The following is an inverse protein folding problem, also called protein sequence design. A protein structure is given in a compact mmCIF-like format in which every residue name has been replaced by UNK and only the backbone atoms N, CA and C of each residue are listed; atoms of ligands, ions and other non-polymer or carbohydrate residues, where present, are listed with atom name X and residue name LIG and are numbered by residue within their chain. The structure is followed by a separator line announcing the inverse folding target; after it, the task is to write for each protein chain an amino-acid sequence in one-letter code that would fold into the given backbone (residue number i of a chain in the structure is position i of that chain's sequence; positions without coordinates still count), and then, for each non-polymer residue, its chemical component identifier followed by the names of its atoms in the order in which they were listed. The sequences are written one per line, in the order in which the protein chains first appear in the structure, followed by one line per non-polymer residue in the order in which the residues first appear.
data_IF_317176687411
#
_entry.id   IF_317176687411
#
_cell.length_a   1.000
_cell.length_b   1.000
_cell.length_c   1.000
_cell.angle_alpha   90.00
_cell.angle_beta   90.00
_cell.angle_gamma   90.00
#
_symmetry.space_group_name_H-M   'P 1'
#
loop_
_entity.id
_entity.type
_entity.pdbx_description
1 polymer ?
#
# COMPACT_ATOMS: atom_id res chain seq x y z
N UNK A 1 -14.15 -5.82 3.87
CA UNK A 1 -15.03 -5.88 2.05
C UNK A 1 -14.05 -6.64 1.24
N UNK A 2 -15.17 -7.25 0.33
CA UNK A 2 -14.27 -8.52 -0.68
C UNK A 2 -14.48 -7.29 -2.49
N UNK A 3 -13.48 -7.03 -2.95
CA UNK A 3 -14.07 -6.12 -4.67
C UNK A 3 -13.45 -7.12 -5.35
N UNK A 4 -13.69 -6.92 -6.55
CA UNK A 4 -12.94 -7.30 -8.14
C UNK A 4 -13.76 -5.88 -9.34
N UNK A 5 -13.22 -5.10 -8.86
CA UNK A 5 -13.31 -3.77 -10.21
C UNK A 5 -12.72 -4.40 -11.47
N UNK A 6 -13.49 -4.35 -12.07
CA UNK A 6 -12.74 -4.62 -13.81
C UNK A 6 -12.76 -3.38 -14.59
N UNK A 7 -11.84 -3.06 -15.56
CA UNK A 7 -12.10 -1.73 -16.16
C UNK A 7 -11.41 -2.17 -17.30
N UNK A 8 -12.14 -1.27 -18.53
CA UNK A 8 -10.92 -0.89 -19.90
C UNK A 8 -10.11 0.15 -19.70
N UNK A 9 -10.61 0.85 -19.05
CA UNK A 9 -10.03 2.04 -18.53
C UNK A 9 -10.45 2.63 -16.87
N UNK A 10 -8.84 3.64 -16.88
CA UNK A 10 -9.01 3.75 -15.26
C UNK A 10 -9.56 5.07 -15.14
N UNK A 11 -9.71 5.88 -16.14
CA UNK A 11 -10.36 7.86 -16.38
C UNK A 11 -9.48 8.02 -17.88
N UNK A 12 -10.79 9.25 -18.14
CA UNK A 12 -10.14 9.75 -18.85
C UNK A 12 -8.78 10.29 -19.32
N UNK A 13 -8.49 9.96 -20.64
CA UNK A 13 -7.24 10.21 -20.84
C UNK A 13 -6.34 8.86 -20.39
N UNK A 14 -6.43 7.63 -20.48
CA UNK A 14 -5.82 6.04 -20.42
C UNK A 14 -5.59 6.36 -21.79
N UNK A 15 -4.21 5.62 -21.79
CA UNK A 15 -3.61 5.07 -23.36
C UNK A 15 -4.63 4.12 -24.11
N UNK A 16 -5.08 4.34 -24.81
CA UNK A 16 -6.03 3.13 -25.82
C UNK A 16 -5.18 3.17 -26.87
N UNK A 17 -5.25 1.86 -27.10
CA UNK A 17 -4.30 1.52 -28.71
C UNK A 17 -5.58 1.28 -29.87
N UNK A 18 -5.30 2.47 -31.12
CA UNK A 18 -5.76 2.12 -31.75
C UNK A 18 -6.06 1.39 -32.64
N UNK A 19 -5.11 0.89 -33.09
CA UNK A 19 -4.71 -0.89 -34.03
C UNK A 19 -5.38 -2.23 -33.28
N UNK A 20 -5.56 -2.46 -32.01
CA UNK A 20 -6.05 -3.48 -31.65
C UNK A 20 -7.54 -3.19 -30.53
N UNK A 21 -7.77 -4.23 -30.60
CA UNK A 21 -8.99 -4.55 -30.00
C UNK A 21 -9.03 -4.10 -28.34
N UNK A 22 -9.24 -2.41 -28.44
CA UNK A 22 -9.16 -2.21 -26.72
C UNK A 22 -9.79 -2.89 -25.53
N UNK A 23 -10.79 -3.33 -26.21
CA UNK A 23 -11.95 -4.50 -25.08
C UNK A 23 -10.98 -5.73 -24.17
N UNK A 24 -10.47 -6.54 -25.28
CA UNK A 24 -9.52 -7.30 -25.45
C UNK A 24 -8.04 -7.06 -24.19
N UNK A 25 -7.93 -6.29 -24.97
CA UNK A 25 -6.33 -5.67 -24.60
C UNK A 25 -6.25 -5.48 -23.05
N UNK A 26 -7.80 -3.94 -22.93
CA UNK A 26 -7.68 -3.32 -21.53
C UNK A 26 -8.24 -3.99 -20.66
N UNK A 27 -8.63 -4.60 -20.88
CA UNK A 27 -9.65 -5.20 -19.82
C UNK A 27 -9.25 -6.18 -18.84
N UNK A 28 -9.25 -5.70 -17.95
CA UNK A 28 -8.62 -6.25 -16.40
C UNK A 28 -8.54 -5.17 -14.91
N UNK A 29 -7.94 -5.99 -13.71
CA UNK A 29 -8.26 -5.17 -12.90
C UNK A 29 -7.88 -3.63 -13.17
N UNK A 30 -9.16 -2.80 -12.18
CA UNK A 30 -8.75 -1.08 -12.46
C UNK A 30 -7.57 -1.24 -11.20
N UNK A 31 -7.01 0.23 -11.43
CA UNK A 31 -6.03 0.87 -10.50
C UNK A 31 -6.45 1.44 -9.45
N UNK A 32 -7.56 1.38 -8.83
CA UNK A 32 -7.78 1.17 -7.58
C UNK A 32 -8.51 0.16 -7.16
N UNK A 33 -8.39 -0.87 -7.57
CA UNK A 33 -9.48 -2.62 -6.88
C UNK A 33 -8.49 -2.64 -5.74
N UNK A 34 -8.83 -2.66 -4.84
CA UNK A 34 -7.94 -3.24 -3.54
C UNK A 34 -8.99 -4.71 -3.31
N UNK A 35 -8.85 -6.08 -3.62
CA UNK A 35 -9.30 -6.88 -3.34
C UNK A 35 -9.88 -7.65 -2.12
N UNK A 36 -9.14 -7.13 -1.12
CA UNK A 36 -9.40 -7.12 0.04
C UNK A 36 -9.36 -6.21 0.67
N UNK A 37 -10.11 -5.30 1.80
CA UNK A 37 -9.91 -4.51 2.63
C UNK A 37 -10.47 -4.75 3.99
N UNK A 38 -9.87 -4.87 4.95
CA UNK A 38 -10.60 -5.26 6.17
C UNK A 38 -9.88 -4.01 7.22
N UNK A 39 -10.87 -3.30 8.05
CA UNK A 39 -10.56 -2.57 8.92
C UNK A 39 -11.73 -2.82 9.99
N UNK A 40 -11.13 -3.18 11.03
CA UNK A 40 -11.40 -3.36 12.38
C UNK A 40 -11.53 -1.94 13.50
N UNK A 41 -12.18 -1.66 13.67
CA UNK A 41 -12.60 -0.23 14.71
C UNK A 41 -12.81 -1.02 16.27
N UNK A 42 -12.00 -0.82 17.28
CA UNK A 42 -12.11 -1.31 18.88
C UNK A 42 -11.82 -0.19 19.54
N UNK A 43 -12.66 -0.40 21.03
CA UNK A 43 -13.22 0.61 22.32
C UNK A 43 -12.97 -0.01 23.35
N UNK A 44 -11.99 -0.50 24.14
CA UNK A 44 -12.14 -1.02 25.29
C UNK A 44 -12.00 -0.22 26.87
N UNK A 45 -12.71 -0.58 27.89
CA UNK A 45 -12.55 0.28 29.02
C UNK A 45 -11.80 -0.96 30.05
N UNK A 46 -10.51 -0.51 30.10
CA UNK A 46 -9.71 -1.72 30.61
C UNK A 46 -10.31 -1.50 32.78
N UNK A 47 -10.96 -2.71 33.01
CA UNK A 47 -11.01 -2.94 34.20
C UNK A 47 -10.28 -2.20 35.21
N UNK A 48 -11.01 -1.52 36.46
CA UNK A 48 -10.34 -1.50 37.05
C UNK A 48 -9.17 -2.11 38.08
N UNK A 49 -7.97 -2.10 38.67
CA UNK A 49 -7.58 -3.42 39.05
C UNK A 49 -7.47 -2.85 40.86
N UNK A 50 -7.52 -1.70 41.05
CA UNK A 50 -7.79 -0.99 42.38
C UNK A 50 -8.69 -1.94 43.01
N UNK A 51 -9.80 -2.19 42.73
CA UNK A 51 -10.80 -3.19 43.41
C UNK A 51 -10.13 -4.68 43.54
N UNK A 52 -9.44 -4.95 42.87
CA UNK A 52 -8.96 -6.36 43.29
C UNK A 52 -7.59 -6.32 44.28
N UNK A 53 -6.90 -4.98 44.40
CA UNK A 53 -5.78 -5.02 44.92
C UNK A 53 -6.18 -3.91 46.70
N UNK A 54 -7.30 -4.47 47.04
CA UNK A 54 -7.48 -3.66 48.79
C UNK A 54 -7.77 -2.13 48.43
N UNK A 55 -8.35 -1.90 47.10
CA UNK A 55 -8.56 0.00 47.06
C UNK A 55 -7.22 0.68 47.20
N UNK A 56 -5.84 0.02 46.91
CA UNK A 56 -4.86 0.89 47.08
C UNK A 56 -4.60 2.24 45.99
N UNK A 57 -4.01 3.40 46.82
CA UNK A 57 -4.74 4.64 46.03
C UNK A 57 -3.89 4.64 44.92
N UNK A 58 -2.21 4.07 44.82
CA UNK A 58 -1.28 4.11 44.20
C UNK A 58 -1.40 3.17 42.99
N UNK A 59 -2.34 1.82 43.16
CA UNK A 59 -2.86 1.33 41.94
C UNK A 59 -3.84 1.93 41.56
N UNK A 60 -4.93 2.47 41.84
CA UNK A 60 -6.14 3.48 41.47
C UNK A 60 -5.52 4.63 40.61
N UNK A 61 -4.82 4.96 41.71
CA UNK A 61 -4.13 6.03 40.23
C UNK A 61 -3.20 5.90 39.20
N UNK A 62 -2.62 5.16 38.70
CA UNK A 62 -2.01 4.31 37.90
C UNK A 62 -2.67 3.73 37.02
N UNK A 63 -3.07 2.47 37.75
CA UNK A 63 -3.71 1.41 36.49
C UNK A 63 -5.48 1.46 36.47
N UNK A 64 -6.12 2.76 37.42
CA UNK A 64 -7.50 2.66 36.75
C UNK A 64 -8.14 3.26 35.57
N UNK A 65 -9.39 3.30 35.09
CA UNK A 65 -9.55 4.63 34.45
C UNK A 65 -8.84 4.34 33.23
N UNK A 66 -8.22 3.27 32.48
CA UNK A 66 -7.54 3.55 31.29
C UNK A 66 -8.87 2.72 30.20
N UNK A 67 -8.34 3.57 28.84
CA UNK A 67 -9.15 3.13 27.85
C UNK A 67 -8.43 2.67 26.93
N UNK A 68 -8.53 1.50 26.38
CA UNK A 68 -7.78 1.21 24.70
C UNK A 68 -8.94 1.47 23.73
N UNK A 69 -8.53 2.13 22.35
CA UNK A 69 -9.33 1.75 21.42
C UNK A 69 -8.23 1.98 20.29
N UNK A 70 -8.53 1.80 18.93
CA UNK A 70 -7.46 1.56 17.77
C UNK A 70 -8.46 1.45 16.92
N UNK A 71 -7.35 1.25 15.56
CA UNK A 71 -7.93 1.25 14.13
C UNK A 71 -6.92 0.09 13.59
N UNK A 72 -7.51 -1.12 13.55
CA UNK A 72 -6.06 -1.67 12.41
C UNK A 72 -6.85 -2.50 11.28
N UNK A 73 -6.08 -1.93 9.98
CA UNK A 73 -6.34 -1.69 8.73
C UNK A 73 -5.57 -2.94 8.00
N UNK A 74 -5.99 -4.05 7.12
CA UNK A 74 -5.19 -4.98 6.18
C UNK A 74 -5.93 -4.55 4.89
N UNK A 75 -4.96 -4.08 3.61
CA UNK A 75 -5.64 -3.67 2.14
C UNK A 75 -4.63 -4.41 1.37
N UNK A 76 -5.21 -5.19 0.62
CA UNK A 76 -4.17 -5.52 -1.01
C UNK A 76 -3.62 -4.73 -1.47
N UNK A 77 -2.66 -4.95 -2.07
CA UNK A 77 -2.04 -4.28 -2.87
C UNK A 77 -2.53 -3.98 -4.46
N UNK A 78 -2.44 -2.65 -5.20
CA UNK A 78 -3.46 -2.24 -6.13
C UNK A 78 -2.66 -3.25 -7.27
N UNK A 79 -3.51 -3.21 -8.38
CA UNK A 79 -2.92 -3.69 -9.97
C UNK A 79 -1.70 -3.42 -10.11
N UNK A 80 -0.87 -3.63 -10.68
CA UNK A 80 0.39 -3.02 -11.71
C UNK A 80 0.44 -3.07 -12.64
N UNK A 81 0.56 -2.22 -13.81
CA UNK A 81 1.32 -2.66 -15.20
C UNK A 81 3.00 -2.57 -14.95
N UNK A 82 3.31 -2.58 -15.98
CA UNK A 82 4.86 -3.00 -16.15
C UNK A 82 4.85 -2.22 -17.62
N UNK A 83 5.75 -0.86 -17.42
CA UNK A 83 5.94 0.12 -18.52
C UNK A 83 7.34 -0.21 -18.91
N UNK A 84 8.07 0.52 -20.20
CA UNK A 84 9.40 0.39 -20.91
C UNK A 84 9.64 1.71 -21.56
N UNK A 85 11.33 1.52 -21.20
CA UNK A 85 11.81 2.50 -22.32
C UNK A 85 12.93 1.43 -22.94
N UNK A 86 13.64 2.66 -24.07
CA UNK A 86 14.77 2.20 -24.73
C UNK A 86 15.86 3.17 -24.11
N UNK A 87 17.38 2.10 -23.91
CA UNK A 87 18.30 3.60 -23.45
C UNK A 87 18.47 3.98 -24.94
N UNK A 88 18.63 3.95 -26.20
CA UNK A 88 18.21 4.74 -27.40
C UNK A 88 17.55 5.59 -27.34
N UNK A 89 16.73 5.42 -26.83
CA UNK A 89 15.14 6.79 -26.69
C UNK A 89 14.08 6.18 -27.92
N UNK A 90 14.55 5.38 -28.51
CA UNK A 90 13.76 4.88 -29.71
C UNK A 90 12.41 4.82 -29.54
N UNK A 91 11.57 5.25 -30.53
CA UNK A 91 9.85 5.35 -29.92
C UNK A 91 9.61 4.18 -30.82
N UNK A 92 9.59 2.80 -30.41
CA UNK A 92 8.68 2.02 -31.02
C UNK A 92 7.68 1.80 -32.00
N UNK A 93 6.81 2.27 -31.14
CA UNK A 93 5.19 2.98 -31.48
C UNK A 93 5.27 3.68 -32.78
N UNK A 94 6.11 5.04 -32.22
CA UNK A 94 6.24 5.76 -33.24
C UNK A 94 5.09 7.13 -33.36
N UNK A 95 4.50 6.99 -31.96
CA UNK A 95 3.71 8.17 -31.52
C UNK A 95 4.18 8.79 -30.02
N UNK A 96 5.21 8.83 -29.86
CA UNK A 96 5.48 9.46 -28.96
C UNK A 96 4.64 10.52 -27.93
N UNK A 97 3.86 10.49 -26.91
CA UNK A 97 3.29 11.77 -26.78
C UNK A 97 1.35 11.05 -27.17
N UNK A 98 1.33 10.10 -27.90
CA UNK A 98 0.16 10.39 -28.60
C UNK A 98 -0.95 9.25 -27.77
N UNK A 99 -0.32 8.89 -26.63
CA UNK A 99 -1.52 8.10 -25.21
C UNK A 99 -1.70 6.63 -26.12
N UNK A 100 -0.44 6.20 -26.92
CA UNK A 100 -1.27 4.82 -27.58
C UNK A 100 -0.15 4.06 -26.28
N UNK A 101 -0.83 2.80 -25.38
CA UNK A 101 -0.86 2.19 -24.72
C UNK A 101 0.71 1.09 -25.26
N UNK A 102 1.93 1.51 -24.99
CA UNK A 102 2.79 0.49 -25.14
C UNK A 102 3.27 -0.53 -24.04
N UNK A 103 3.35 -1.51 -24.16
CA UNK A 103 3.63 -2.68 -22.95
C UNK A 103 5.19 -3.19 -23.57
N UNK A 104 5.49 -3.44 -22.05
CA UNK A 104 6.18 -5.15 -22.52
C UNK A 104 5.67 -6.75 -22.69
N UNK A 105 6.89 -7.45 -23.44
CA UNK A 105 6.56 -8.88 -23.96
C UNK A 105 6.80 -9.74 -22.26
N UNK A 106 5.51 -10.12 -21.83
CA UNK A 106 5.59 -10.95 -21.06
C UNK A 106 6.36 -12.60 -21.20
N UNK A 107 7.52 -12.81 -21.07
CA UNK A 107 7.84 -14.00 -21.30
C UNK A 107 7.44 -15.04 -19.95
N UNK A 108 6.87 -15.05 -18.92
CA UNK A 108 6.98 -15.90 -17.98
C UNK A 108 6.00 -15.13 -16.85
N UNK A 109 5.44 -16.06 -16.01
CA UNK A 109 5.23 -15.59 -14.51
C UNK A 109 6.44 -14.74 -14.04
N UNK A 110 5.90 -13.60 -13.47
CA UNK A 110 6.84 -12.43 -12.87
C UNK A 110 6.19 -13.01 -11.47
N UNK A 111 5.28 -13.56 -10.70
CA UNK A 111 5.09 -13.25 -9.17
C UNK A 111 6.05 -14.40 -8.66
N UNK A 112 6.89 -13.82 -7.77
CA UNK A 112 7.74 -14.66 -7.12
C UNK A 112 7.23 -14.97 -5.60
N UNK A 113 7.29 -16.04 -4.92
CA UNK A 113 6.56 -16.29 -3.44
C UNK A 113 7.03 -15.06 -2.51
N UNK A 114 6.01 -14.34 -1.15
CA UNK A 114 6.70 -13.49 -0.62
C UNK A 114 7.57 -13.75 0.50
N UNK A 115 8.00 -14.80 0.49
CA UNK A 115 9.23 -15.27 1.22
C UNK A 115 10.85 -14.85 0.13
N UNK A 116 10.69 -14.66 -0.78
CA UNK A 116 11.72 -14.51 -1.38
C UNK A 116 11.57 -12.81 -1.69
N UNK A 117 10.44 -12.23 -1.41
CA UNK A 117 10.23 -10.30 -1.54
C UNK A 117 11.63 -9.72 -0.51
N UNK A 118 12.69 -8.78 -1.28
CA UNK A 118 13.19 -8.35 -0.81
C UNK A 118 13.19 -6.52 -1.09
N UNK A 119 13.26 -5.57 -0.19
CA UNK A 119 13.26 -4.19 -0.42
C UNK A 119 13.65 -3.74 -1.88
N UNK A 120 14.75 -4.91 -2.52
CA UNK A 120 14.87 -4.57 -3.81
C UNK A 120 14.39 -5.49 -4.97
N UNK A 121 13.40 -6.51 -4.35
CA UNK A 121 12.98 -7.47 -5.37
C UNK A 121 11.45 -7.36 -4.61
N UNK A 122 10.58 -7.13 -5.73
CA UNK A 122 9.47 -7.82 -5.46
C UNK A 122 8.86 -8.93 -6.30
N UNK A 123 9.74 -8.68 -7.61
CA UNK A 123 8.91 -9.70 -8.61
C UNK A 123 10.19 -10.00 -9.26
N UNK A 124 10.15 -10.97 -10.04
CA UNK A 124 10.75 -11.47 -11.23
C UNK A 124 11.32 -10.60 -12.40
N UNK A 125 12.35 -10.09 -12.64
CA UNK A 125 12.65 -9.08 -13.55
C UNK A 125 12.99 -9.59 -14.94
N UNK A 126 13.41 -10.80 -14.96
CA UNK A 126 13.41 -11.36 -15.74
C UNK A 126 12.59 -11.70 -17.02
N UNK A 127 11.37 -11.67 -16.08
CA UNK A 127 9.91 -12.43 -17.12
C UNK A 127 9.27 -11.51 -18.27
N UNK A 128 10.30 -10.38 -18.03
CA UNK A 128 10.27 -9.01 -19.42
C UNK A 128 11.37 -8.87 -19.93
N UNK A 129 10.69 -8.68 -21.53
CA UNK A 129 11.30 -8.65 -22.75
C UNK A 129 10.64 -7.05 -23.60
N UNK A 130 11.71 -6.34 -24.11
CA UNK A 130 10.83 -5.05 -24.96
C UNK A 130 10.43 -5.80 -26.06
N UNK A 131 9.31 -5.29 -26.75
CA UNK A 131 8.27 -5.69 -27.75
C UNK A 131 9.32 -5.12 -28.97
N UNK A 132 9.19 -5.95 -29.89
CA UNK A 132 9.94 -5.64 -31.28
C UNK A 132 9.33 -5.15 -32.34
N UNK A 133 10.18 -4.24 -33.32
CA UNK A 133 9.29 -3.16 -34.40
C UNK A 133 8.56 -4.00 -35.23
N UNK A 134 8.83 -5.28 -35.19
CA UNK A 134 7.43 -6.50 -35.75
C UNK A 134 6.26 -6.15 -34.93
N UNK A 135 6.23 -5.84 -34.20
CA UNK A 135 5.07 -5.92 -32.98
C UNK A 135 4.13 -4.67 -32.64
N UNK A 136 5.45 -3.70 -33.46
CA UNK A 136 5.10 -2.19 -33.78
C UNK A 136 4.83 -1.42 -32.16
N UNK A 137 5.72 -2.16 -31.14
CA UNK A 137 6.10 -1.61 -29.86
C UNK A 137 5.09 -2.04 -28.93
N UNK A 138 4.17 -2.98 -29.60
CA UNK A 138 3.04 -3.04 -28.67
C UNK A 138 3.11 -4.58 -28.18
N UNK A 139 3.65 -4.81 -26.54
CA UNK A 139 4.05 -6.10 -25.79
C UNK A 139 2.56 -7.02 -25.72
N UNK A 140 2.70 -8.00 -25.22
CA UNK A 140 1.46 -8.83 -24.71
C UNK A 140 1.22 -8.72 -23.22
N UNK A 141 2.12 -8.10 -22.50
CA UNK A 141 1.49 -7.67 -21.11
C UNK A 141 0.24 -7.18 -21.03
N UNK A 142 -0.83 -8.38 -19.85
CA UNK A 142 -1.82 -7.60 -19.50
C UNK A 142 -1.50 -6.42 -18.68
N UNK A 143 -2.81 -5.41 -18.53
CA UNK A 143 -2.28 -4.30 -18.02
C UNK A 143 -2.56 -4.29 -16.28
N UNK A 144 -2.39 -5.21 -15.65
CA UNK A 144 -2.60 -5.58 -14.36
C UNK A 144 -1.81 -7.16 -14.04
N UNK A 145 -0.71 -7.11 -14.68
CA UNK A 145 -0.17 -8.52 -14.51
C UNK A 145 0.90 -8.84 -13.42
N UNK A 146 0.82 -7.75 -12.42
CA UNK A 146 1.29 -7.87 -11.07
C UNK A 146 0.30 -7.18 -9.93
N UNK A 147 0.32 -7.40 -8.80
CA UNK A 147 -0.19 -6.81 -7.07
C UNK A 147 1.32 -5.78 -6.40
N UNK A 148 0.91 -5.08 -6.43
CA UNK A 148 1.72 -3.93 -5.59
C UNK A 148 1.91 -4.90 -3.93
N UNK A 149 2.41 -3.81 -3.27
CA UNK A 149 2.50 -4.65 -1.54
C UNK A 149 1.35 -4.24 -0.98
N UNK A 150 0.74 -5.13 -0.17
CA UNK A 150 -0.47 -4.92 0.59
C UNK A 150 0.04 -3.86 1.91
N UNK A 151 -0.57 -3.33 2.62
CA UNK A 151 -0.75 -2.51 3.67
C UNK A 151 -1.15 -3.03 4.99
N UNK A 152 -0.80 -3.13 5.97
CA UNK A 152 -0.84 -4.03 6.97
C UNK A 152 -0.58 -2.46 8.23
N UNK A 153 -1.85 -1.68 8.94
CA UNK A 153 -1.55 -1.17 9.62
C UNK A 153 -2.37 -0.69 11.05
N UNK A 154 -1.74 -0.38 12.44
CA UNK A 154 -1.97 -0.64 13.61
C UNK A 154 -1.95 0.52 14.08
N UNK A 155 -3.03 1.28 14.22
CA UNK A 155 -3.17 2.77 15.10
C UNK A 155 -3.69 2.48 16.63
N UNK A 156 -2.97 2.64 17.61
CA UNK A 156 -3.70 2.78 19.00
C UNK A 156 -3.68 3.70 20.02
N UNK A 157 -4.28 4.15 20.81
CA UNK A 157 -4.81 5.01 21.48
C UNK A 157 -4.94 4.42 23.13
N UNK A 158 -3.84 4.85 24.01
CA UNK A 158 -4.38 4.69 25.52
C UNK A 158 -4.32 6.06 25.86
N UNK A 159 -6.16 5.97 26.76
CA UNK A 159 -6.49 7.04 27.22
C UNK A 159 -6.56 7.03 29.08
N UNK A 160 -5.76 7.52 29.50
CA UNK A 160 -5.93 8.10 30.65
C UNK A 160 -6.21 8.93 31.50
N UNK A 161 -8.20 8.55 32.19
CA UNK A 161 -9.01 9.48 32.90
C UNK A 161 -8.32 9.56 34.49
N UNK A 162 -8.14 10.84 34.81
CA UNK A 162 -7.65 11.11 36.23
C UNK A 162 -8.71 12.06 36.85
N UNK A 163 -9.41 11.92 37.91
CA UNK A 163 -10.28 12.32 38.56
C UNK A 163 -9.79 13.88 39.30
N UNK A 164 -9.91 14.91 39.13
CA UNK A 164 -9.26 16.17 39.71
C UNK A 164 -9.94 16.71 41.18
N UNK A 165 -11.35 16.37 40.53
CA UNK A 165 -11.88 16.98 40.94
C UNK A 165 -13.72 16.27 42.24
N UNK A 166 -14.36 16.84 42.46
CA UNK A 166 -15.44 15.96 43.22
C UNK A 166 -16.55 15.68 42.32
N UNK A 167 -16.42 16.31 41.37
CA UNK A 167 -17.13 15.98 39.84
C UNK A 167 -16.71 14.98 39.28
N UNK A 168 -17.60 14.06 38.49
CA UNK A 168 -17.14 13.09 37.41
C UNK A 168 -16.77 13.49 36.19
N UNK A 169 -17.77 15.36 35.84
CA UNK A 169 -17.14 15.89 34.87
C UNK A 169 -15.07 16.76 35.03
N UNK A 170 -14.57 16.63 36.19
CA UNK A 170 -13.20 17.34 36.33
C UNK A 170 -12.46 16.19 36.37
N UNK A 171 -12.19 16.09 35.66
CA UNK A 171 -10.71 15.14 34.98
C UNK A 171 -9.37 15.67 34.22
N UNK A 172 -8.52 15.54 34.67
CA UNK A 172 -7.36 15.21 33.24
C UNK A 172 -7.29 14.26 32.50
N UNK A 173 -7.20 14.08 31.22
CA UNK A 173 -7.28 12.80 30.46
C UNK A 173 -6.14 12.97 29.60
N UNK A 174 -5.38 12.29 29.87
CA UNK A 174 -3.89 12.08 29.50
C UNK A 174 -4.04 10.67 28.00
N UNK A 175 -3.50 11.10 27.42
CA UNK A 175 -4.06 10.43 25.55
C UNK A 175 -2.28 10.14 24.88
N UNK A 176 -2.15 8.79 24.76
CA UNK A 176 -0.69 8.15 24.45
C UNK A 176 -1.19 7.81 22.89
N UNK A 177 -1.32 8.13 21.84
CA UNK A 177 -1.38 8.17 20.42
C UNK A 177 -0.15 7.04 19.33
N UNK A 178 -0.21 6.30 19.15
CA UNK A 178 0.68 5.03 18.37
C UNK A 178 0.05 4.88 17.18
N UNK A 179 0.89 6.22 16.03
CA UNK A 179 -0.11 5.20 14.58
C UNK A 179 1.33 4.59 14.08
N UNK A 180 0.63 3.35 13.55
CA UNK A 180 2.20 2.34 13.19
C UNK A 180 2.81 1.67 14.08
N UNK A 181 1.95 1.50 15.08
CA UNK A 181 2.14 0.90 16.70
C UNK A 181 3.42 -0.13 16.83
N UNK A 182 3.42 -1.19 15.43
CA UNK A 182 4.17 -2.05 15.68
C UNK A 182 5.72 -1.67 14.84
N UNK A 183 5.77 -0.57 14.47
CA UNK A 183 6.66 -0.04 13.46
C UNK A 183 7.19 -0.78 12.48
N UNK A 184 6.04 -1.35 12.06
CA UNK A 184 6.07 -2.15 10.27
C UNK A 184 6.33 -1.02 9.40
N UNK A 185 7.36 -1.46 8.25
CA UNK A 185 7.49 -1.02 7.04
C UNK A 185 6.55 -1.84 6.16
N UNK A 186 5.34 -0.75 5.76
CA UNK A 186 4.72 -0.74 4.88
C UNK A 186 4.92 0.00 3.65
N UNK A 187 5.46 -0.83 2.74
CA UNK A 187 5.82 -0.13 1.23
C UNK A 187 4.70 -0.01 0.83
N UNK A 188 4.84 1.08 0.14
CA UNK A 188 3.63 1.50 -1.28
C UNK A 188 3.75 1.52 -2.68
N UNK A 189 5.27 1.86 -3.00
CA UNK A 189 5.41 1.91 -4.47
C UNK A 189 6.15 1.14 -4.96
N UNK A 190 6.38 0.73 -6.01
CA UNK A 190 7.58 -0.49 -6.55
C UNK A 190 7.75 0.15 -8.20
N UNK A 191 9.11 0.43 -8.72
CA UNK A 191 9.35 0.66 -10.19
C UNK A 191 9.15 -0.51 -10.65
N UNK A 192 8.19 -0.12 -11.61
CA UNK A 192 7.28 -0.91 -12.55
C UNK A 192 7.97 -0.40 -14.24
N UNK A 193 8.87 0.29 -13.98
CA UNK A 193 9.47 0.85 -15.38
C UNK A 193 10.74 0.23 -15.96
N UNK A 194 10.49 -0.89 -16.79
CA UNK A 194 11.71 -1.48 -17.61
C UNK A 194 12.59 -0.71 -18.18
N UNK A 195 13.85 -0.79 -18.21
CA UNK A 195 14.65 0.23 -19.09
C UNK A 195 15.90 -1.30 -19.70
N UNK A 196 15.49 -0.92 -21.64
CA UNK A 196 16.19 -1.97 -22.26
C UNK A 196 17.32 -1.50 -22.85
N UNK A 197 18.47 -2.45 -22.58
CA UNK A 197 19.82 -1.76 -23.94
C UNK A 197 19.43 -2.57 -25.24
N UNK A 198 20.50 -2.03 -25.92
CA UNK A 198 20.06 -2.13 -28.14
C UNK A 198 20.24 -4.20 -28.10
N UNK A 199 20.59 -4.69 -26.67
CA UNK A 199 20.77 -6.05 -26.90
C UNK A 199 19.90 -7.00 -26.11
N UNK A 200 18.73 -5.89 -25.88
CA UNK A 200 16.98 -6.29 -25.05
C UNK A 200 17.75 -6.56 -24.03
N UNK A 201 18.71 -6.21 -23.13
CA UNK A 201 18.88 -6.49 -21.67
C UNK A 201 18.13 -5.74 -20.48
N UNK A 202 17.62 -6.09 -19.96
CA UNK A 202 17.20 -4.69 -18.63
C UNK A 202 18.67 -4.43 -18.06
N UNK A 203 18.67 -3.09 -18.05
CA UNK A 203 19.59 -2.24 -17.24
C UNK A 203 18.82 -1.41 -16.42
N UNK A 204 17.82 -1.28 -16.16
CA UNK A 204 17.13 -0.56 -14.68
C UNK A 204 17.68 -1.07 -13.38
N UNK A 205 18.49 -0.16 -12.97
CA UNK A 205 19.16 -0.87 -10.97
C UNK A 205 17.81 -0.52 -10.54
N UNK A 206 16.80 -0.15 -10.67
CA UNK A 206 15.36 0.62 -9.87
C UNK A 206 14.35 -0.88 -10.15
N UNK A 207 14.37 -1.28 -10.98
CA UNK A 207 12.86 -2.04 -12.12
C UNK A 207 12.99 -3.23 -10.37
N UNK A 208 11.54 -3.34 -10.19
CA UNK A 208 10.96 -4.21 -9.17
C UNK A 208 11.24 -3.56 -7.50
N UNK A 209 12.16 -2.74 -8.12
CA UNK A 209 12.54 -2.38 -6.07
C UNK A 209 11.65 -1.34 -5.58
N UNK A 210 11.17 -1.53 -4.34
CA UNK A 210 9.70 -0.43 -3.50
C UNK A 210 10.82 0.81 -3.38
N UNK A 211 10.06 2.07 -4.02
CA UNK A 211 10.49 3.20 -4.36
C UNK A 211 9.64 4.42 -3.04
N UNK A 212 8.79 3.88 -2.49
CA UNK A 212 8.08 4.72 -0.84
C UNK A 212 8.03 3.79 0.16
N UNK A 213 7.99 4.06 1.32
CA UNK A 213 7.52 3.70 2.50
C UNK A 213 6.55 4.36 3.03
N UNK A 214 5.00 3.95 3.73
CA UNK A 214 4.37 4.42 4.75
C UNK A 214 5.46 5.24 5.74
N UNK A 215 4.60 5.58 6.51
CA UNK A 215 5.42 6.77 7.50
C UNK A 215 5.86 5.38 8.48
N UNK A 216 7.26 5.87 9.66
CA UNK A 216 7.35 5.50 10.66
C UNK A 216 6.59 5.21 11.81
N UNK A 217 6.47 4.53 12.68
CA UNK A 217 6.01 5.20 13.49
C UNK A 217 5.90 6.43 14.11
N UNK A 218 4.79 7.01 15.12
CA UNK A 218 4.76 8.49 14.90
C UNK A 218 3.73 8.13 16.63
N UNK A 219 4.64 8.73 17.77
CA UNK A 219 3.93 8.97 19.10
C UNK A 219 3.63 10.32 19.57
N UNK A 220 2.28 10.29 19.92
CA UNK A 220 1.87 11.66 20.19
C UNK A 220 1.04 11.70 21.38
N UNK A 221 1.88 12.53 22.38
CA UNK A 221 1.25 12.83 23.75
C UNK A 221 0.21 13.83 24.08
N UNK A 222 -1.24 13.93 24.34
CA UNK A 222 -1.58 14.79 24.92
C UNK A 222 -2.31 14.55 26.00
N UNK A 223 -2.56 15.94 26.41
CA UNK A 223 -3.22 16.29 27.68
C UNK A 223 -4.30 17.16 27.61
N UNK A 224 -5.85 16.82 28.27
CA UNK A 224 -6.46 17.78 27.77
C UNK A 224 -7.51 17.60 29.14
N UNK A 225 -7.82 18.65 29.67
CA UNK A 225 -8.82 19.52 31.17
C UNK A 225 -9.99 19.58 30.75
N UNK A 226 -10.87 18.60 31.78
CA UNK A 226 -12.64 19.07 32.12
C UNK A 226 -11.97 19.59 32.85
N UNK A 227 -13.62 20.60 33.21
CA UNK A 227 -13.80 21.33 34.33
C UNK A 227 -15.46 21.45 33.77
#
# INVERSE_FOLDING_TARGET
TWSKAMTIVNGIGDAVNPYLDYRMRNYGRASFDRTHNFVFNYLYDIPNLSEKAGKNMVVKALFDNWQLSGVTSFTSGAPLGIGYSLVSGADLVGASGAGIDSRVNLLKSPIIPKSERTPQRHFDTTAFAPPTRAEFGIGNAPKDVLRGPGINNFDVTMIKNIPVGKSDAQRLQLRFEFYNFFNHASFQGVDTTARFDAQNRQVSGTFGQYTSTLDARRIVLGAKFYF
#
